data_IF_337406108473
#
_entry.id   IF_337406108473
#
_cell.length_a   1.000
_cell.length_b   1.000
_cell.length_c   1.000
_cell.angle_alpha   90.00
_cell.angle_beta   90.00
_cell.angle_gamma   90.00
#
_symmetry.space_group_name_H-M   'P 1'
#
loop_
_entity.id
_entity.type
_entity.pdbx_description
1 polymer ?
#
# COMPACT_ATOMS: atom_id res chain seq x y z
N UNK A 1 -5.75 22.97 -20.46
CA UNK A 1 -5.51 23.15 -18.84
C UNK A 1 -6.04 22.68 -17.86
N UNK A 2 -7.03 22.51 -18.02
CA UNK A 2 -8.48 22.73 -16.59
C UNK A 2 -9.07 21.38 -16.49
N UNK A 3 -8.91 19.99 -17.34
CA UNK A 3 -9.74 18.69 -16.57
C UNK A 3 -8.92 18.24 -15.73
N UNK A 4 -7.62 18.29 -15.95
CA UNK A 4 -6.99 17.04 -15.13
C UNK A 4 -6.58 17.90 -13.72
N UNK A 5 -7.00 19.06 -13.11
CA UNK A 5 -7.28 19.07 -11.83
C UNK A 5 -7.97 19.37 -11.45
N UNK A 6 -9.72 18.66 -11.73
CA UNK A 6 -10.56 18.57 -11.93
C UNK A 6 -11.25 17.53 -11.39
N UNK A 7 -10.39 16.69 -12.11
CA UNK A 7 -10.63 15.53 -12.29
C UNK A 7 -9.78 14.57 -11.38
N UNK A 8 -8.93 14.95 -10.79
CA UNK A 8 -7.64 14.43 -10.03
C UNK A 8 -8.36 13.54 -8.55
N UNK A 9 -8.86 14.76 -7.77
CA UNK A 9 -9.41 14.12 -6.77
C UNK A 9 -10.37 12.83 -6.56
N UNK A 10 -11.26 12.80 -7.83
CA UNK A 10 -12.07 11.89 -8.41
C UNK A 10 -11.65 10.29 -8.91
N UNK A 11 -10.51 10.49 -9.83
CA UNK A 11 -9.71 9.60 -10.03
C UNK A 11 -9.06 9.18 -8.85
N UNK A 12 -8.10 10.15 -7.98
CA UNK A 12 -7.46 9.23 -6.92
C UNK A 12 -8.44 8.66 -5.80
N UNK A 13 -9.73 8.82 -5.85
CA UNK A 13 -10.96 8.22 -4.88
C UNK A 13 -11.39 7.37 -5.47
N UNK A 14 -11.23 6.67 -6.96
CA UNK A 14 -11.42 5.71 -7.84
C UNK A 14 -10.33 4.71 -7.51
N UNK A 15 -10.45 3.55 -6.54
CA UNK A 15 -9.71 2.61 -6.43
C UNK A 15 -9.69 1.47 -7.80
N UNK A 16 -10.35 1.47 -8.40
CA UNK A 16 -10.63 0.53 -9.88
C UNK A 16 -9.43 0.95 -10.74
N UNK A 17 -8.75 2.54 -10.43
CA UNK A 17 -7.65 2.76 -11.98
C UNK A 17 -6.47 3.22 -10.21
N UNK A 18 -6.33 3.37 -9.22
CA UNK A 18 -5.19 3.73 -8.81
C UNK A 18 -4.77 3.06 -8.11
N UNK A 19 -5.21 1.60 -7.29
CA UNK A 19 -4.60 1.04 -6.65
C UNK A 19 -5.84 1.04 -5.19
N UNK A 20 -5.07 0.79 -3.68
CA UNK A 20 -5.77 0.98 -2.39
C UNK A 20 -5.95 2.29 -2.29
N UNK A 21 -7.38 2.88 -1.96
CA UNK A 21 -8.16 4.19 -1.67
C UNK A 21 -6.95 4.89 -0.38
N UNK A 22 -6.28 6.10 -0.74
CA UNK A 22 -5.86 6.29 -0.25
C UNK A 22 -5.60 6.41 1.54
N UNK A 23 -6.82 6.02 1.97
CA UNK A 23 -7.06 6.42 3.57
C UNK A 23 -6.85 4.67 4.00
N UNK A 24 -6.34 4.01 3.19
CA UNK A 24 -5.77 2.75 3.28
C UNK A 24 -4.24 2.32 2.97
N UNK A 25 -4.15 2.97 1.66
CA UNK A 25 -2.70 2.91 1.34
C UNK A 25 -1.51 3.45 2.36
N UNK A 26 -1.92 4.95 2.76
CA UNK A 26 -0.91 5.41 3.73
C UNK A 26 -0.70 4.66 5.18
N UNK A 27 -1.82 4.35 5.88
CA UNK A 27 -1.63 3.86 7.10
C UNK A 27 -0.42 2.26 7.11
N UNK A 28 -0.95 1.40 5.38
CA UNK A 28 -0.06 0.34 5.33
C UNK A 28 1.06 0.58 4.66
N UNK A 29 1.18 1.46 4.19
CA UNK A 29 2.77 2.40 4.27
C UNK A 29 3.90 2.40 5.12
N UNK A 30 2.93 3.19 6.30
CA UNK A 30 3.83 3.60 7.19
C UNK A 30 4.21 1.80 8.09
N UNK A 31 3.51 0.71 8.21
CA UNK A 31 3.28 -0.23 9.00
C UNK A 31 4.18 -1.05 7.69
N UNK A 32 4.34 -1.14 6.81
CA UNK A 32 6.10 -2.03 6.12
C UNK A 32 6.93 -1.13 6.07
N UNK A 33 7.11 0.33 6.35
CA UNK A 33 8.11 0.60 6.63
C UNK A 33 8.93 0.65 7.77
N UNK A 34 7.89 0.08 8.63
CA UNK A 34 8.11 -0.24 10.28
C UNK A 34 9.32 -1.67 10.21
N UNK A 35 9.48 -2.14 8.79
CA UNK A 35 10.26 -3.40 8.31
C UNK A 35 9.65 -4.93 8.50
N UNK A 36 8.65 -5.09 9.23
CA UNK A 36 7.79 -6.45 9.29
C UNK A 36 6.52 -6.38 8.65
N UNK A 37 6.15 -7.69 8.38
CA UNK A 37 5.03 -8.18 7.51
C UNK A 37 3.85 -7.64 8.71
N UNK A 38 3.07 -7.36 7.92
CA UNK A 38 2.11 -6.74 8.42
C UNK A 38 0.51 -7.56 8.60
N UNK A 39 -0.21 -7.77 9.59
CA UNK A 39 -1.36 -8.25 9.85
C UNK A 39 -2.82 -7.58 9.97
N UNK A 40 -3.81 -8.26 8.59
CA UNK A 40 -4.77 -7.47 8.68
C UNK A 40 -5.73 -5.94 10.03
N UNK A 41 -5.16 -7.11 10.93
CA UNK A 41 -5.75 -6.48 12.28
C UNK A 41 -4.53 -5.15 12.66
N UNK A 42 -3.51 -5.11 12.25
CA UNK A 42 -2.52 -4.32 12.95
C UNK A 42 -2.87 -3.25 11.61
N UNK A 43 -3.38 -3.71 10.39
CA UNK A 43 -4.03 -2.70 9.45
C UNK A 43 -5.09 -1.77 9.35
N UNK A 44 -5.87 -2.55 9.93
CA UNK A 44 -7.01 -2.36 10.63
C UNK A 44 -7.32 -1.36 11.61
N UNK A 45 -6.55 -1.38 12.87
CA UNK A 45 -6.03 -0.40 13.97
C UNK A 45 -5.20 0.89 13.32
N UNK A 46 -4.40 1.05 12.58
CA UNK A 46 -3.96 1.55 12.09
C UNK A 46 -4.80 2.61 10.74
N UNK A 47 -5.34 2.42 10.05
CA UNK A 47 -6.48 2.58 9.46
C UNK A 47 -7.32 3.03 10.21
N UNK A 48 -7.48 3.11 11.24
CA UNK A 48 -9.27 3.05 11.74
C UNK A 48 -10.60 2.34 11.56
N UNK A 49 -10.32 1.86 11.08
CA UNK A 49 -11.20 0.86 9.50
C UNK A 49 -11.84 -0.28 10.58
N UNK A 50 -13.11 -1.11 10.58
CA UNK A 50 -13.53 -1.95 10.64
C UNK A 50 -12.43 -3.59 9.46
N UNK A 51 -11.93 -4.50 10.48
CA UNK A 51 -11.40 -5.38 9.48
C UNK A 51 -12.04 -5.75 8.73
N UNK A 52 -13.24 -5.75 8.46
CA UNK A 52 -13.67 -6.72 7.10
C UNK A 52 -14.43 -5.40 6.06
N UNK A 53 -14.04 -4.18 6.37
CA UNK A 53 -14.01 -3.07 5.48
C UNK A 53 -12.48 -3.37 5.01
N UNK A 54 -11.72 -3.52 5.39
CA UNK A 54 -10.37 -3.18 5.50
C UNK A 54 -9.79 -4.94 4.07
N UNK A 55 -10.90 -5.76 4.48
CA UNK A 55 -10.36 -7.02 3.48
C UNK A 55 -11.06 -7.18 2.52
N UNK A 56 -11.96 -6.03 2.11
CA UNK A 56 -12.85 -5.70 0.86
C UNK A 56 -11.79 -4.77 0.27
N UNK A 57 -11.03 -3.94 0.67
CA UNK A 57 -10.49 -3.25 0.31
C UNK A 57 -9.27 -3.69 -0.18
N UNK A 58 -8.72 -4.12 0.30
CA UNK A 58 -7.55 -5.32 -0.20
C UNK A 58 -7.96 -6.80 -1.29
N UNK A 59 -9.09 -7.46 -0.98
CA UNK A 59 -9.78 -7.86 -2.22
C UNK A 59 -9.90 -7.32 -3.66
N UNK A 60 -10.87 -5.93 -3.66
CA UNK A 60 -10.24 -4.88 -4.58
C UNK A 60 -8.91 -4.94 -5.43
N UNK A 61 -7.80 -5.24 -4.30
CA UNK A 61 -6.28 -4.63 -5.28
C UNK A 61 -5.73 -6.19 -5.46
N UNK A 62 -5.74 -6.46 -6.36
CA UNK A 62 -4.95 -7.77 -6.70
C UNK A 62 -3.07 -7.74 -6.34
N UNK A 63 -2.60 -6.38 -6.80
CA UNK A 63 -1.17 -6.15 -6.55
C UNK A 63 -0.79 -6.57 -4.85
N UNK A 64 -1.83 -6.80 -3.83
CA UNK A 64 -1.29 -6.85 -2.61
C UNK A 64 -0.28 -8.15 -2.24
N UNK A 65 1.05 -7.93 -2.30
CA UNK A 65 1.61 -8.94 -1.75
C UNK A 65 1.60 -9.59 -0.21
N UNK A 66 1.64 -10.60 -0.16
CA UNK A 66 1.33 -11.50 1.27
C UNK A 66 2.25 -12.72 1.58
N UNK A 67 2.87 -12.97 2.69
CA UNK A 67 3.39 -14.03 2.72
C UNK A 67 2.91 -15.26 2.91
N UNK A 68 3.68 -16.32 3.42
CA UNK A 68 2.85 -17.37 2.91
C UNK A 68 1.99 -17.96 5.11
N UNK A 69 2.32 -16.77 5.43
CA UNK A 69 0.89 -16.48 6.93
C UNK A 69 -0.07 -16.21 6.60
N UNK A 70 -0.17 -15.62 5.12
CA UNK A 70 -1.22 -14.62 4.82
C UNK A 70 -0.84 -13.13 5.48
N UNK A 71 0.04 -12.22 6.00
CA UNK A 71 0.61 -11.23 6.40
C UNK A 71 1.19 -10.26 5.07
N UNK A 72 0.48 -9.29 5.16
CA UNK A 72 1.24 -8.01 3.91
C UNK A 72 2.48 -7.89 4.24
N UNK A 73 2.97 -7.74 3.06
CA UNK A 73 4.36 -7.60 2.78
C UNK A 73 4.79 -6.37 1.76
N UNK A 74 3.45 -6.23 0.93
CA UNK A 74 3.78 -5.47 -0.01
C UNK A 74 2.74 -4.88 -0.85
N UNK A 75 2.71 -3.30 -0.75
CA UNK A 75 1.83 -2.48 -1.63
C UNK A 75 2.48 -1.29 -2.53
N UNK A 76 3.16 -1.82 -3.52
CA UNK A 76 4.44 -0.45 -4.19
C UNK A 76 5.56 -0.79 -3.63
N UNK A 77 5.05 -0.53 -2.63
CA UNK A 77 6.86 -0.84 -1.37
C UNK A 77 6.32 -2.01 -0.87
N UNK A 78 7.77 -2.85 -0.62
CA UNK A 78 7.81 -4.40 -0.01
C UNK A 78 8.53 -4.61 0.64
N UNK A 79 8.66 -5.82 1.14
CA UNK A 79 9.68 -6.32 2.09
C UNK A 79 10.37 -7.40 1.34
N UNK A 80 10.44 -7.90 0.42
CA UNK A 80 10.37 -8.70 -0.57
C UNK A 80 12.02 -8.45 -1.56
N UNK A 81 12.72 -8.96 -1.58
CA UNK A 81 13.98 -7.82 -3.06
C UNK A 81 13.46 -8.19 -3.82
N UNK A 82 13.80 -6.54 -4.42
CA UNK A 82 13.78 -6.51 -5.64
C UNK A 82 14.99 -5.95 -6.29
N UNK A 83 15.25 -5.54 -7.36
CA UNK A 83 16.63 -4.54 -7.86
C UNK A 83 16.57 -3.33 -7.30
N UNK A 84 15.13 -2.56 -7.18
CA UNK A 84 14.83 -0.99 -6.68
C UNK A 84 14.85 -0.96 -5.32
N UNK A 85 16.43 -1.21 -4.56
CA UNK A 85 16.49 -0.81 -2.98
C UNK A 85 16.21 0.86 -2.38
N UNK A 86 15.11 0.91 -1.58
CA UNK A 86 14.93 1.93 -1.16
C UNK A 86 14.74 2.01 0.61
N UNK A 87 15.89 2.93 1.18
CA UNK A 87 16.01 2.71 2.29
C UNK A 87 15.39 3.92 3.14
N UNK A 88 14.87 3.30 4.04
CA UNK A 88 13.69 4.88 4.80
C UNK A 88 13.84 4.72 6.50
N UNK A 89 14.44 5.57 7.12
CA UNK A 89 14.37 5.60 8.90
C UNK A 89 15.85 3.99 9.09
N UNK A 90 16.42 3.94 8.28
CA UNK A 90 17.27 2.69 8.57
C UNK A 90 17.13 1.11 8.29
N UNK A 91 15.68 1.08 7.70
CA UNK A 91 15.59 0.16 7.36
C UNK A 91 15.67 0.03 5.76
N UNK A 92 16.04 -1.69 5.53
CA UNK A 92 15.98 -1.73 3.88
C UNK A 92 14.92 -2.10 3.19
N UNK A 93 14.12 -1.75 2.42
CA UNK A 93 13.03 -1.94 1.77
C UNK A 93 12.92 -1.86 0.49
N UNK A 94 12.24 -2.58 -0.42
CA UNK A 94 12.00 -2.31 -1.88
C UNK A 94 10.89 -2.03 -2.67
N UNK A 95 10.87 -1.50 -3.91
CA UNK A 95 9.65 -1.31 -5.17
C UNK A 95 9.41 -2.04 -6.05
N UNK A 96 8.40 -2.22 -6.28
CA UNK A 96 7.90 -3.04 -7.61
C UNK A 96 8.46 -2.51 -8.77
N UNK A 97 8.73 -1.19 -8.99
CA UNK A 97 8.88 -0.15 -10.10
C UNK A 97 9.56 0.88 -9.57
N UNK A 98 10.71 1.35 -10.19
CA UNK A 98 11.55 2.28 -10.78
C UNK A 98 10.57 3.80 -10.69
N UNK A 99 10.85 4.02 -9.64
CA UNK A 99 10.63 6.07 -9.61
C UNK A 99 11.64 6.10 -10.42
N UNK A 100 12.08 6.47 -11.75
CA UNK A 100 12.79 7.26 -12.52
C UNK A 100 12.73 8.69 -11.60
N UNK A 101 13.83 9.22 -11.36
CA UNK A 101 13.80 10.86 -10.65
C UNK A 101 13.70 11.59 -12.15
#
# INVERSE_FOLDING_TARGET
MSELTTQLPERLNNTEETGLDAVLLIPLLRLIVEGGPVTVEQFAAAAGRPVDAVRTGLAAVPDTEYDDQGRIIGQGLTLRPTPHRFTVAGEELYTWCAWTP
#
